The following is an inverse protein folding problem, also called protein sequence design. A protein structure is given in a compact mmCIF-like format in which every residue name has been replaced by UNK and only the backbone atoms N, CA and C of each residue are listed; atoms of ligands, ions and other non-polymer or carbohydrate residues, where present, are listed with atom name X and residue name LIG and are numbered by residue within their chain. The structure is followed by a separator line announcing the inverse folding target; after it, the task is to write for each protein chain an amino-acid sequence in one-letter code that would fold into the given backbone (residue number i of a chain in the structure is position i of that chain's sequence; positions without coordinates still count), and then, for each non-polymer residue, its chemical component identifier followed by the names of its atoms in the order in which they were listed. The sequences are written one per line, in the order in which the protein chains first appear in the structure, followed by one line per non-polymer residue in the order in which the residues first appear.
data_IF_160195492342
#
_entry.id   IF_160195492342
#
_cell.length_a   1.000
_cell.length_b   1.000
_cell.length_c   1.000
_cell.angle_alpha   90.00
_cell.angle_beta   90.00
_cell.angle_gamma   90.00
#
_symmetry.space_group_name_H-M   'P 1'
#
loop_
_entity.id
_entity.type
_entity.pdbx_description
1 polymer ?
#
# COMPACT_ATOMS: atom_id res chain seq x y z
N UNK A 1 38.09 14.06 -20.99
CA UNK A 1 36.91 12.86 -20.89
C UNK A 1 36.53 12.85 -19.02
N UNK A 2 35.67 13.41 -18.87
CA UNK A 2 35.00 12.80 -17.69
C UNK A 2 34.38 11.24 -17.39
N UNK A 3 34.54 10.74 -16.03
CA UNK A 3 33.94 9.50 -15.73
C UNK A 3 32.50 9.44 -16.24
N UNK A 4 31.92 8.49 -16.96
CA UNK A 4 30.65 8.04 -17.69
C UNK A 4 29.76 7.04 -16.28
N UNK A 5 28.92 7.89 -15.89
CA UNK A 5 28.22 7.49 -14.84
C UNK A 5 26.76 6.84 -15.56
N UNK A 6 26.07 5.67 -15.23
CA UNK A 6 24.45 4.75 -15.66
C UNK A 6 24.48 4.09 -14.82
N UNK A 7 23.42 3.96 -14.33
CA UNK A 7 21.95 2.84 -13.97
C UNK A 7 21.54 2.38 -14.66
N UNK A 8 21.70 0.73 -14.83
CA UNK A 8 21.09 -0.41 -16.06
C UNK A 8 19.57 -0.84 -15.12
N UNK A 9 18.77 -1.03 -15.56
CA UNK A 9 17.57 -1.86 -14.57
C UNK A 9 17.77 -3.25 -15.31
N UNK A 10 18.01 -4.69 -14.61
CA UNK A 10 18.39 -6.00 -15.23
C UNK A 10 17.12 -6.90 -14.10
N UNK A 11 16.61 -8.02 -14.78
CA UNK A 11 15.57 -8.87 -14.28
C UNK A 11 16.23 -9.48 -12.96
N UNK A 12 15.30 -9.50 -11.88
CA UNK A 12 15.69 -10.27 -10.99
C UNK A 12 15.99 -11.78 -10.98
N UNK A 13 15.20 -12.48 -11.48
CA UNK A 13 15.16 -13.80 -12.36
C UNK A 13 14.43 -14.65 -12.00
N UNK A 14 13.79 -15.42 -11.60
CA UNK A 14 12.70 -16.04 -11.07
C UNK A 14 11.53 -15.66 -9.75
N UNK A 15 10.43 -15.11 -9.86
CA UNK A 15 9.55 -14.24 -9.57
C UNK A 15 8.65 -15.54 -8.54
N UNK A 16 8.15 -15.72 -7.33
CA UNK A 16 6.88 -16.82 -7.15
C UNK A 16 5.92 -15.49 -6.55
N UNK A 17 4.93 -15.44 -7.55
CA UNK A 17 3.53 -14.55 -6.94
C UNK A 17 2.53 -15.44 -6.41
N UNK A 18 2.06 -15.30 -5.31
CA UNK A 18 0.90 -15.85 -4.05
C UNK A 18 -0.15 -14.94 -4.37
N UNK A 19 -0.80 -15.46 -5.04
CA UNK A 19 -2.16 -14.82 -5.12
C UNK A 19 -3.52 -14.89 -3.84
N UNK A 20 -4.20 -14.08 -3.45
CA UNK A 20 -4.97 -14.07 -2.17
C UNK A 20 -6.54 -14.57 -3.21
N UNK A 21 -7.59 -15.14 -2.39
CA UNK A 21 -8.74 -15.27 -2.54
C UNK A 21 -10.00 -14.43 -3.51
N UNK A 22 -9.27 -13.23 -2.54
CA UNK A 22 -10.86 -12.09 -2.90
C UNK A 22 -10.66 -11.38 -4.19
N UNK A 23 -9.75 -10.95 -4.40
CA UNK A 23 -9.68 -10.76 -5.93
C UNK A 23 -8.86 -11.51 -7.07
N UNK A 24 -8.84 -12.66 -6.97
CA UNK A 24 -7.95 -13.94 -7.63
C UNK A 24 -8.05 -14.23 -9.07
N UNK A 25 -8.63 -13.20 -9.85
CA UNK A 25 -7.96 -12.82 -11.14
C UNK A 25 -6.84 -11.82 -10.86
N UNK A 26 -7.56 -10.25 -10.64
CA UNK A 26 -6.42 -9.26 -10.31
C UNK A 26 -5.13 -9.71 -9.38
N UNK A 27 -5.29 -9.91 -8.57
CA UNK A 27 -4.22 -10.08 -7.43
C UNK A 27 -3.51 -11.19 -7.66
N UNK A 28 -3.52 -11.97 -9.16
CA UNK A 28 -2.46 -12.57 -9.65
C UNK A 28 -1.92 -12.23 -10.65
N UNK A 29 -2.63 -11.00 -11.43
CA UNK A 29 -2.25 -11.23 -12.87
C UNK A 29 -1.57 -9.54 -12.96
N UNK A 30 -2.51 -8.48 -11.72
CA UNK A 30 -1.52 -7.66 -11.95
C UNK A 30 0.04 -7.47 -11.71
N UNK A 31 0.35 -8.20 -10.61
CA UNK A 31 1.85 -8.89 -10.09
C UNK A 31 3.10 -9.47 -11.31
N UNK A 32 1.97 -9.92 -11.97
CA UNK A 32 2.27 -11.06 -13.11
C UNK A 32 2.90 -10.10 -14.12
N UNK A 33 1.94 -9.29 -14.59
CA UNK A 33 2.17 -8.09 -15.81
C UNK A 33 3.75 -7.07 -15.46
N UNK A 34 3.61 -7.18 -13.98
CA UNK A 34 5.09 -6.31 -13.75
C UNK A 34 6.27 -6.93 -13.96
N UNK A 35 6.09 -8.17 -13.45
CA UNK A 35 7.19 -9.25 -13.30
C UNK A 35 7.75 -9.90 -15.35
N UNK A 36 6.52 -10.07 -15.97
CA UNK A 36 7.32 -10.15 -17.57
C UNK A 36 7.31 -8.89 -17.67
N UNK A 37 7.41 -7.50 -17.30
CA UNK A 37 7.90 -5.96 -18.19
C UNK A 37 9.13 -6.30 -17.43
N UNK A 38 9.44 -6.59 -16.10
CA UNK A 38 10.87 -6.58 -16.22
C UNK A 38 11.29 -7.75 -16.31
N UNK A 39 11.24 -8.59 -17.06
CA UNK A 39 11.78 -10.06 -17.58
C UNK A 39 12.25 -11.05 -17.32
N UNK A 40 11.25 -11.37 -16.05
CA UNK A 40 11.65 -12.25 -15.21
C UNK A 40 10.72 -13.88 -15.83
N UNK A 41 11.29 -14.64 -15.01
CA UNK A 41 10.41 -15.91 -15.32
C UNK A 41 9.79 -15.83 -13.76
N UNK A 42 8.24 -16.65 -14.19
CA UNK A 42 7.27 -16.15 -12.77
C UNK A 42 6.96 -17.91 -12.82
N UNK A 43 6.93 -18.23 -11.31
CA UNK A 43 6.18 -19.47 -10.95
C UNK A 43 4.69 -18.60 -10.38
N UNK A 44 3.78 -18.79 -10.71
CA UNK A 44 2.29 -18.08 -9.43
C UNK A 44 1.64 -19.18 -9.08
N UNK A 45 1.21 -18.78 -7.64
CA UNK A 45 0.41 -19.83 -7.08
C UNK A 45 -0.82 -19.17 -6.52
N UNK A 46 -1.77 -19.42 -7.45
CA UNK A 46 -3.01 -19.09 -7.00
C UNK A 46 -4.11 -19.55 -5.69
N UNK A 47 -4.84 -18.62 -5.12
CA UNK A 47 -5.52 -19.28 -4.48
C UNK A 47 -6.41 -20.84 -4.09
N UNK A 48 -5.93 -21.70 -3.25
CA UNK A 48 -7.23 -22.82 -3.45
C UNK A 48 -8.22 -22.54 -3.11
N UNK A 49 -8.29 -21.30 -1.96
CA UNK A 49 -9.90 -20.85 -1.42
C UNK A 49 -10.91 -19.86 -2.33
N UNK A 50 -10.36 -19.54 -3.69
CA UNK A 50 -10.93 -19.17 -5.26
C UNK A 50 -11.16 -19.88 -6.29
N UNK A 51 -11.68 -21.62 -5.54
CA UNK A 51 -11.34 -22.48 -6.21
C UNK A 51 -11.46 -22.70 -7.99
N UNK A 52 -12.81 -22.30 -8.03
CA UNK A 52 -13.42 -21.80 -9.42
C UNK A 52 -12.34 -20.99 -10.66
N UNK A 53 -11.69 -20.05 -9.64
CA UNK A 53 -11.38 -18.98 -10.57
C UNK A 53 -9.68 -19.47 -11.18
N UNK A 54 -9.12 -20.23 -9.98
CA UNK A 54 -7.69 -20.59 -10.02
C UNK A 54 -8.10 -21.43 -10.91
N UNK A 55 -8.58 -22.63 -10.94
CA UNK A 55 -8.92 -24.06 -12.16
C UNK A 55 -8.84 -23.67 -13.29
N UNK A 56 -9.35 -22.33 -13.60
CA UNK A 56 -10.03 -21.58 -15.07
C UNK A 56 -8.59 -21.33 -15.20
N UNK A 57 -7.68 -19.96 -14.30
CA UNK A 57 -6.44 -20.04 -14.79
C UNK A 57 -5.38 -21.23 -15.26
N UNK A 58 -5.25 -22.11 -13.93
CA UNK A 58 -4.26 -23.19 -14.33
C UNK A 58 -4.87 -23.93 -15.95
N UNK A 59 -5.55 -24.12 -16.48
CA UNK A 59 -6.18 -24.36 -17.18
C UNK A 59 -6.00 -23.57 -18.33
N UNK A 60 -6.08 -22.25 -18.54
CA UNK A 60 -5.81 -21.63 -19.61
C UNK A 60 -4.95 -20.68 -19.72
N UNK A 61 -4.58 -19.93 -18.86
CA UNK A 61 -3.30 -18.92 -18.89
C UNK A 61 -1.87 -19.22 -19.33
N UNK A 62 -1.71 -20.50 -19.39
CA UNK A 62 -0.41 -21.21 -19.80
C UNK A 62 -0.80 -21.60 -21.39
N UNK A 63 -1.99 -21.32 -21.96
CA UNK A 63 -2.01 -21.21 -23.78
C UNK A 63 -0.96 -19.98 -24.00
N UNK A 64 -1.32 -18.95 -23.46
CA UNK A 64 -0.69 -17.81 -24.20
C UNK A 64 0.65 -17.46 -23.35
N UNK A 65 1.04 -18.03 -23.15
CA UNK A 65 2.72 -17.92 -22.08
C UNK A 65 3.40 -19.00 -22.49
N UNK A 66 4.71 -18.30 -22.32
CA UNK A 66 5.54 -19.59 -22.74
C UNK A 66 6.28 -20.91 -21.55
N UNK A 67 6.02 -21.67 -21.59
CA UNK A 67 5.65 -22.26 -20.92
C UNK A 67 6.96 -23.04 -20.12
N UNK A 68 8.66 -22.39 -20.85
CA UNK A 68 9.24 -22.75 -19.93
C UNK A 68 9.44 -21.28 -18.56
N UNK A 69 9.18 -20.25 -19.22
CA UNK A 69 9.08 -19.10 -18.57
C UNK A 69 8.50 -19.01 -17.72
N UNK A 70 7.13 -19.33 -17.50
CA UNK A 70 6.03 -19.24 -16.88
C UNK A 70 5.54 -19.97 -16.51
N UNK A 71 5.02 -20.88 -15.08
CA UNK A 71 4.42 -21.78 -14.50
C UNK A 71 3.12 -21.60 -13.40
N UNK A 72 2.45 -22.49 -13.23
CA UNK A 72 1.19 -22.43 -12.42
C UNK A 72 1.39 -23.79 -11.64
N UNK A 73 1.10 -23.39 -9.86
CA UNK A 73 1.25 -24.36 -8.88
C UNK A 73 0.43 -23.84 -7.91
N UNK A 74 -0.78 -25.27 -7.94
CA UNK A 74 -2.11 -25.22 -7.66
C UNK A 74 -1.63 -25.96 -6.26
N UNK A 75 -2.40 -25.84 -5.12
CA UNK A 75 -2.45 -26.57 -3.77
C UNK A 75 -2.52 -25.59 -2.66
N UNK A 76 -2.57 -25.79 -1.52
CA UNK A 76 -2.88 -25.69 -0.09
C UNK A 76 -1.53 -25.32 -0.01
N UNK A 77 -1.27 -25.43 2.19
CA UNK A 77 -0.58 -25.01 2.36
C UNK A 77 0.82 -25.99 2.31
N UNK A 78 0.96 -27.29 1.95
CA UNK A 78 1.82 -27.97 1.78
C UNK A 78 2.63 -27.74 0.39
N UNK A 79 2.01 -27.44 -0.68
CA UNK A 79 2.78 -27.23 -2.07
C UNK A 79 3.20 -25.70 -1.92
N UNK A 80 2.80 -24.79 -1.06
CA UNK A 80 3.02 -23.36 -0.90
C UNK A 80 4.18 -23.78 -0.14
N UNK A 81 4.10 -23.82 1.16
CA UNK A 81 5.13 -24.39 1.74
C UNK A 81 6.65 -25.03 1.11
N UNK A 82 6.31 -26.22 0.28
CA UNK A 82 7.38 -26.64 -0.71
C UNK A 82 7.79 -25.69 -1.95
N UNK A 83 7.48 -24.95 -2.15
CA UNK A 83 7.75 -23.69 -3.01
C UNK A 83 8.34 -22.76 -2.70
N UNK A 84 8.24 -22.18 -0.96
CA UNK A 84 9.03 -21.72 -0.36
C UNK A 84 10.46 -22.29 0.07
N UNK A 85 10.96 -23.16 0.03
CA UNK A 85 11.94 -24.15 0.10
C UNK A 85 12.81 -23.71 -1.38
N UNK A 86 12.55 -23.53 -2.59
CA UNK A 86 13.39 -23.52 -3.44
C UNK A 86 13.86 -22.02 -3.46
N UNK A 87 15.21 -22.00 -4.06
CA UNK A 87 16.15 -20.46 -4.53
C UNK A 87 15.06 -19.68 -5.63
N UNK A 88 14.43 -18.34 -5.17
CA UNK A 88 13.65 -17.60 -5.69
C UNK A 88 14.68 -16.48 -5.25
N UNK A 89 14.35 -15.81 -6.63
CA UNK A 89 15.04 -13.99 -6.56
C UNK A 89 14.10 -13.22 -6.41
N UNK A 90 12.91 -12.91 -6.33
CA UNK A 90 11.52 -12.47 -5.55
C UNK A 90 10.47 -13.06 -4.84
N UNK A 91 9.76 -12.91 -3.83
CA UNK A 91 8.29 -13.47 -3.56
C UNK A 91 7.51 -12.23 -3.91
N UNK A 92 6.74 -12.02 -4.21
CA UNK A 92 5.25 -11.27 -3.87
C UNK A 92 4.26 -12.10 -3.46
N UNK A 93 3.98 -11.62 -2.18
CA UNK A 93 2.72 -12.49 -1.15
C UNK A 93 1.34 -11.11 -1.12
N UNK A 94 0.48 -11.43 -1.54
CA UNK A 94 -0.75 -10.93 -0.91
C UNK A 94 -1.76 -11.65 0.03
N UNK A 95 -1.96 -11.21 1.54
CA UNK A 95 -2.48 -12.01 2.06
C UNK A 95 -2.71 -11.96 3.64
N UNK A 96 -2.85 -12.71 4.85
CA UNK A 96 -2.82 -11.78 5.93
C UNK A 96 -1.29 -12.11 6.12
N UNK A 97 -1.09 -10.84 7.51
CA UNK A 97 0.08 -10.76 7.78
C UNK A 97 0.70 -11.72 8.51
N UNK A 98 -0.10 -12.77 9.37
CA UNK A 98 0.43 -13.96 9.75
C UNK A 98 1.11 -14.60 8.97
N UNK A 99 0.68 -15.54 8.09
CA UNK A 99 0.86 -16.10 6.58
C UNK A 99 2.49 -14.90 6.22
N UNK A 100 2.19 -13.86 6.01
CA UNK A 100 2.93 -12.66 5.23
C UNK A 100 4.56 -12.73 6.41
N UNK A 101 4.68 -13.09 7.14
CA UNK A 101 5.46 -13.82 8.43
C UNK A 101 6.32 -14.42 7.94
N UNK A 102 5.59 -15.90 7.61
CA UNK A 102 6.15 -17.19 7.14
C UNK A 102 6.86 -17.16 6.29
N UNK A 103 6.20 -16.46 5.20
CA UNK A 103 6.82 -16.10 3.50
C UNK A 103 8.01 -15.24 3.92
N UNK A 104 8.44 -14.20 4.83
CA UNK A 104 9.61 -13.65 5.09
C UNK A 104 10.47 -14.23 5.90
N UNK A 105 9.73 -15.52 6.62
CA UNK A 105 10.87 -16.45 7.01
C UNK A 105 11.62 -17.49 6.16
N UNK A 106 10.92 -17.55 5.51
CA UNK A 106 11.63 -18.76 4.59
C UNK A 106 12.14 -17.90 3.85
N UNK A 107 12.03 -16.60 3.14
CA UNK A 107 12.41 -15.34 2.29
C UNK A 107 14.46 -15.48 3.01
N UNK A 108 14.34 -15.46 4.10
CA UNK A 108 15.43 -15.03 5.01
C UNK A 108 16.84 -16.36 4.40
N UNK A 109 16.45 -17.49 4.65
CA UNK A 109 17.07 -19.12 4.11
C UNK A 109 17.72 -18.51 2.85
N UNK A 110 17.34 -18.22 1.82
CA UNK A 110 17.89 -17.71 0.69
C UNK A 110 18.30 -16.05 0.27
N UNK A 111 18.22 -15.24 1.31
CA UNK A 111 18.61 -13.56 1.18
C UNK A 111 17.38 -13.46 0.36
N UNK A 112 16.07 -13.40 0.04
CA UNK A 112 15.42 -13.25 -1.06
C UNK A 112 14.73 -12.15 -1.04
N UNK A 113 14.26 -11.57 -1.60
CA UNK A 113 13.73 -9.96 -1.31
C UNK A 113 11.99 -10.41 -1.70
N UNK A 114 11.11 -9.34 -0.69
CA UNK A 114 9.77 -9.64 -0.90
C UNK A 114 9.19 -8.59 -0.83
N UNK A 115 7.95 -9.05 -0.99
CA UNK A 115 7.05 -7.46 -1.32
C UNK A 115 5.49 -8.37 -0.63
N UNK A 116 5.22 -7.72 0.06
CA UNK A 116 4.68 -8.37 0.81
C UNK A 116 3.14 -7.24 1.19
N UNK A 117 1.83 -7.68 0.63
CA UNK A 117 0.88 -6.74 0.62
C UNK A 117 -0.02 -7.35 1.51
N UNK A 118 -0.28 -6.62 2.30
CA UNK A 118 -0.92 -7.12 3.88
C UNK A 118 -2.14 -6.77 4.25
N UNK A 119 -2.66 -6.95 5.09
CA UNK A 119 -4.36 -6.41 5.12
C UNK A 119 -4.03 -5.44 6.69
N UNK A 120 -5.24 -5.01 6.89
CA UNK A 120 -5.03 -3.95 8.29
C UNK A 120 -6.42 -3.40 8.55
N UNK A 121 -6.52 -2.32 9.58
CA UNK A 121 -7.89 -2.17 10.06
C UNK A 121 -7.94 -0.47 9.25
N UNK A 122 -7.71 -0.51 8.01
CA UNK A 122 -8.76 1.17 7.35
C UNK A 122 -9.46 1.81 7.52
N UNK A 123 -9.32 3.15 8.48
CA UNK A 123 -10.02 3.76 9.07
C UNK A 123 -10.67 4.77 7.97
N UNK A 124 -12.07 5.14 8.42
CA UNK A 124 -12.58 6.49 7.74
C UNK A 124 -13.11 7.34 8.29
N UNK A 125 -12.46 8.53 8.46
CA UNK A 125 -12.33 9.78 9.29
C UNK A 125 -13.60 10.44 8.52
N UNK A 126 -14.76 11.24 9.44
CA UNK A 126 -15.69 11.74 8.87
C UNK A 126 -15.33 13.34 9.38
N UNK A 127 -14.93 14.40 9.11
CA UNK A 127 -14.46 15.61 9.25
C UNK A 127 -15.38 16.51 9.21
N UNK A 128 -15.74 17.93 10.28
CA UNK A 128 -16.76 18.43 10.74
C UNK A 128 -17.19 19.17 9.09
N UNK A 129 -16.54 19.55 8.08
CA UNK A 129 -16.42 20.52 7.16
C UNK A 129 -17.00 19.55 5.61
N UNK A 130 -17.37 18.35 6.15
CA UNK A 130 -17.54 17.42 5.06
C UNK A 130 -18.98 17.63 4.73
N UNK A 131 -19.09 17.05 3.50
CA UNK A 131 -20.40 16.55 3.12
C UNK A 131 -20.99 15.27 3.44
N UNK A 132 -21.42 15.26 4.44
CA UNK A 132 -21.58 13.85 5.48
C UNK A 132 -22.66 12.67 4.45
N UNK A 133 -23.37 13.58 3.41
CA UNK A 133 -24.40 12.24 2.66
C UNK A 133 -23.30 11.90 1.34
N UNK A 134 -22.40 12.59 0.77
CA UNK A 134 -21.36 12.33 -0.38
C UNK A 134 -20.28 10.90 0.61
N UNK A 135 -19.88 11.02 2.26
CA UNK A 135 -19.08 10.73 2.91
C UNK A 135 -19.75 9.29 2.99
N UNK A 136 -21.02 9.19 3.81
CA UNK A 136 -21.60 7.79 3.48
C UNK A 136 -21.89 6.90 2.90
N UNK A 137 -22.22 7.86 1.76
CA UNK A 137 -22.23 7.06 0.22
C UNK A 137 -20.93 6.41 -0.24
N UNK A 138 -20.21 7.31 -0.15
CA UNK A 138 -18.66 6.44 -1.01
C UNK A 138 -18.31 5.29 0.26
N UNK A 139 -18.31 5.45 2.00
CA UNK A 139 -17.71 4.50 2.38
C UNK A 139 -18.65 3.43 2.29
N UNK A 140 -19.93 3.29 2.40
CA UNK A 140 -20.27 2.31 2.16
C UNK A 140 -20.45 1.35 0.98
N UNK A 141 -19.97 2.35 -0.26
CA UNK A 141 -19.81 1.65 -1.19
C UNK A 141 -18.14 1.07 -1.11
N UNK A 142 -17.51 1.69 -0.91
CA UNK A 142 -16.55 0.85 -0.41
C UNK A 142 -16.04 -0.22 0.91
N UNK A 143 -17.05 -0.14 1.40
CA UNK A 143 -17.03 -1.21 2.99
C UNK A 143 -18.20 -2.06 2.00
N UNK A 144 -19.12 -2.16 1.38
CA UNK A 144 -20.49 -3.55 1.19
C UNK A 144 -19.85 -3.89 -0.20
N UNK A 145 -18.82 -3.63 -1.08
CA UNK A 145 -18.45 -4.27 -2.20
C UNK A 145 -17.67 -5.09 -1.85
N UNK A 146 -17.78 -5.98 -2.90
CA UNK A 146 -17.31 -7.64 -2.23
C UNK A 146 -17.55 -8.29 -0.83
N UNK A 147 -18.97 -7.50 -0.38
CA UNK A 147 -18.97 -7.82 1.19
C UNK A 147 -17.87 -7.21 2.36
N UNK A 148 -17.59 -6.55 1.65
CA UNK A 148 -16.11 -5.97 2.66
C UNK A 148 -15.28 -7.17 2.72
N UNK A 149 -15.02 -8.04 1.48
CA UNK A 149 -13.86 -9.08 1.66
C UNK A 149 -12.53 -7.80 0.83
N UNK A 150 -12.42 -6.94 1.19
CA UNK A 150 -11.33 -6.35 0.31
C UNK A 150 -9.86 -5.46 1.76
N UNK A 151 -8.94 -5.53 1.10
CA UNK A 151 -7.91 -5.37 2.53
C UNK A 151 -7.80 -3.77 2.56
N UNK A 152 -8.14 -2.82 1.48
CA UNK A 152 -7.98 -1.30 1.58
C UNK A 152 -9.78 -1.05 1.90
N UNK A 153 -11.22 -1.83 2.17
CA UNK A 153 -12.06 -1.76 2.78
C UNK A 153 -11.99 -0.61 3.81
N UNK A 154 -13.12 0.51 3.98
CA UNK A 154 -13.37 0.86 4.95
C UNK A 154 -13.18 -0.06 6.36
N UNK A 155 -12.43 -0.20 6.98
CA UNK A 155 -12.92 -1.26 8.20
C UNK A 155 -13.33 -0.47 9.27
N UNK A 156 -13.75 0.49 9.83
CA UNK A 156 -14.21 1.31 10.87
C UNK A 156 -14.50 3.03 10.22
N UNK A 157 -15.63 3.45 11.25
CA UNK A 157 -15.39 4.92 11.01
C UNK A 157 -14.96 5.65 12.45
N UNK A 158 -14.32 6.99 12.29
CA UNK A 158 -14.41 7.62 12.91
C UNK A 158 -15.33 8.92 12.75
N UNK A 159 -16.13 9.23 13.62
CA UNK A 159 -17.29 10.23 13.25
C UNK A 159 -17.68 11.11 14.23
N UNK A 160 -17.80 12.19 14.32
CA UNK A 160 -17.63 13.07 15.37
C UNK A 160 -19.14 13.00 16.40
N UNK A 161 -18.58 13.25 17.73
CA UNK A 161 -19.92 12.63 18.31
C UNK A 161 -21.47 13.49 18.10
N UNK A 162 -21.33 14.39 17.92
CA UNK A 162 -22.67 15.54 17.04
C UNK A 162 -23.26 15.16 15.94
N UNK A 163 -22.39 14.49 15.13
CA UNK A 163 -22.96 13.69 14.14
C UNK A 163 -22.85 12.57 13.90
N UNK A 164 -23.23 11.54 14.46
CA UNK A 164 -23.36 10.10 14.60
C UNK A 164 -24.50 9.81 14.25
N UNK A 165 -25.95 10.28 14.78
CA UNK A 165 -26.94 10.10 14.32
C UNK A 165 -27.61 10.44 13.18
N UNK A 166 -27.28 11.42 12.30
CA UNK A 166 -27.04 11.60 11.38
C UNK A 166 -26.74 10.90 10.37
N UNK A 167 -25.29 10.43 11.06
CA UNK A 167 -24.57 9.55 9.66
C UNK A 167 -25.21 8.22 9.61
N UNK A 168 -25.79 7.86 10.98
CA UNK A 168 -26.42 6.77 10.73
C UNK A 168 -27.70 6.86 10.00
N UNK A 169 -28.16 7.42 10.19
CA UNK A 169 -29.69 7.72 9.96
C UNK A 169 -29.23 7.75 7.80
N UNK A 170 -28.43 8.54 7.90
CA UNK A 170 -27.77 9.09 6.24
C UNK A 170 -27.57 7.25 5.84
N UNK A 171 -26.76 6.42 6.24
CA UNK A 171 -26.57 5.23 6.10
C UNK A 171 -27.52 4.60 5.86
N UNK A 172 -28.29 4.39 6.90
CA UNK A 172 -29.80 3.68 6.42
C UNK A 172 -30.58 3.88 5.57
N UNK A 173 -30.76 4.76 5.04
CA UNK A 173 -31.42 5.37 3.80
C UNK A 173 -30.64 4.92 2.92
N UNK A 174 -29.38 5.23 1.94
CA UNK A 174 -28.26 4.70 1.31
C UNK A 174 -28.96 2.88 1.24
N UNK A 175 -28.38 2.29 2.03
CA UNK A 175 -28.41 0.92 2.19
C UNK A 175 -29.98 0.77 1.78
N UNK A 176 -30.88 1.04 2.07
CA UNK A 176 -32.13 0.82 1.92
C UNK A 176 -32.24 1.36 0.01
N UNK A 177 -31.52 2.16 -0.39
CA UNK A 177 -31.71 2.95 -1.73
C UNK A 177 -30.89 1.56 -2.90
N UNK A 178 -30.53 0.67 -1.92
CA UNK A 178 -29.03 0.48 -2.84
C UNK A 178 -29.54 -1.18 -2.65
N UNK A 179 -30.06 -1.76 -1.91
CA UNK A 179 -30.15 -3.30 -1.37
C UNK A 179 -31.60 -3.82 -1.61
N UNK A 180 -32.51 -2.70 -1.18
CA UNK A 180 -34.10 -2.50 -0.70
C UNK A 180 -34.19 -3.30 0.56
N UNK A 181 -35.37 -3.68 1.18
CA UNK A 181 -35.67 -4.50 2.28
C UNK A 181 -34.91 -5.80 2.66
N UNK A 182 -34.70 -6.31 1.56
CA UNK A 182 -34.32 -7.66 1.61
C UNK A 182 -32.95 -8.06 0.54
N UNK A 183 -31.55 -7.38 1.57
CA UNK A 183 -30.31 -7.42 0.20
C UNK A 183 -29.96 -8.44 0.05
N UNK A 184 -30.56 -9.65 0.69
CA UNK A 184 -29.99 -10.83 0.23
C UNK A 184 -30.09 -11.38 -1.22
N UNK A 185 -31.37 -10.77 -1.26
CA UNK A 185 -32.00 -11.28 -2.65
C UNK A 185 -31.61 -10.05 -3.82
N UNK A 186 -30.52 -9.46 -3.61
CA UNK A 186 -29.70 -8.45 -4.51
C UNK A 186 -29.02 -9.41 -4.96
N UNK A 187 -28.58 -8.91 -6.41
CA UNK A 187 -27.60 -10.12 -7.54
C UNK A 187 -26.23 -8.79 -7.54
N UNK A 188 -26.55 -7.76 -7.15
CA UNK A 188 -25.21 -7.04 -6.66
C UNK A 188 -24.78 -7.28 -5.06
N UNK A 189 -25.23 -8.43 -4.03
CA UNK A 189 -24.43 -8.29 -2.78
C UNK A 189 -24.28 -9.61 -2.74
N UNK A 190 -23.17 -9.62 -3.03
CA UNK A 190 -22.03 -11.23 -2.43
C UNK A 190 -22.33 -11.85 -1.65
N UNK A 191 -21.79 -12.96 -1.40
CA UNK A 191 -21.68 -13.88 -0.15
C UNK A 191 -20.31 -13.88 0.21
N UNK A 192 -19.71 -14.19 1.69
CA UNK A 192 -18.59 -14.87 2.22
C UNK A 192 -17.91 -15.76 1.65
N UNK A 193 -16.84 -15.72 1.33
CA UNK A 193 -15.65 -16.79 0.43
C UNK A 193 -15.83 -18.55 1.11
N UNK A 194 -16.60 -18.19 2.71
CA UNK A 194 -16.53 -19.87 3.36
C UNK A 194 -17.19 -19.94 4.43
N UNK A 195 -17.61 -21.16 5.12
CA UNK A 195 -18.29 -21.17 6.04
C UNK A 195 -17.29 -20.59 7.18
N UNK A 196 -15.71 -20.55 7.36
CA UNK A 196 -14.81 -19.84 8.04
C UNK A 196 -14.89 -18.80 7.51
N UNK A 197 -14.85 -17.71 7.01
CA UNK A 197 -15.17 -16.48 7.25
C UNK A 197 -16.38 -16.01 7.35
N UNK A 198 -17.19 -16.60 7.62
CA UNK A 198 -18.76 -16.66 7.95
C UNK A 198 -18.80 -16.74 9.40
N UNK A 199 -17.79 -17.66 10.09
CA UNK A 199 -18.46 -17.73 11.32
C UNK A 199 -17.78 -16.94 12.21
N UNK A 200 -16.23 -16.15 11.27
CA UNK A 200 -15.75 -15.24 11.40
C UNK A 200 -16.31 -14.09 12.04
N UNK A 201 -17.18 -13.54 11.17
CA UNK A 201 -18.04 -12.69 11.39
C UNK A 201 -19.41 -12.43 12.22
N UNK A 202 -19.89 -14.02 12.62
CA UNK A 202 -21.11 -14.00 13.09
C UNK A 202 -20.81 -14.46 14.28
N UNK A 203 -19.44 -15.13 14.82
CA UNK A 203 -19.11 -14.90 16.02
C UNK A 203 -19.19 -13.41 16.97
N UNK A 204 -18.15 -12.65 16.53
CA UNK A 204 -18.27 -11.26 17.33
C UNK A 204 -19.56 -10.48 16.89
N UNK A 205 -20.37 -11.18 15.63
CA UNK A 205 -22.01 -10.16 16.18
C UNK A 205 -22.69 -11.15 17.26
N UNK A 206 -22.54 -12.33 17.28
CA UNK A 206 -23.80 -13.15 18.70
C UNK A 206 -23.04 -12.39 19.72
N UNK A 207 -21.63 -12.17 20.50
CA UNK A 207 -21.53 -12.21 20.82
C UNK A 207 -21.81 -10.25 21.54
N UNK A 208 -22.04 -9.54 20.93
CA UNK A 208 -22.40 -7.79 20.52
C UNK A 208 -23.60 -7.91 21.35
N UNK A 209 -23.72 -6.85 22.46
CA UNK A 209 -24.91 -6.06 22.77
C UNK A 209 -25.47 -6.09 21.70
N UNK A 210 -26.69 -6.24 21.37
CA UNK A 210 -28.09 -6.34 20.35
C UNK A 210 -28.28 -4.82 20.31
N UNK A 211 -28.21 -4.33 21.36
CA UNK A 211 -28.78 -2.51 21.33
C UNK A 211 -27.28 -1.79 20.26
N UNK A 212 -26.27 -2.28 20.44
CA UNK A 212 -25.64 -1.72 19.26
C UNK A 212 -24.94 -2.56 17.90
N UNK A 213 -26.25 -3.34 17.35
CA UNK A 213 -26.55 -3.43 16.41
C UNK A 213 -27.50 -2.22 16.02
N UNK A 214 -26.73 -1.12 14.95
CA UNK A 214 -27.92 0.02 14.71
C UNK A 214 -28.56 -0.63 13.29
N UNK A 215 -28.21 -1.07 12.35
CA UNK A 215 -28.56 -1.76 11.62
C UNK A 215 -27.86 -3.18 10.71
N UNK A 216 -28.74 -3.90 10.16
CA UNK A 216 -28.31 -5.36 9.89
C UNK A 216 -28.65 -6.51 10.78
N UNK A 217 -27.49 -7.15 11.15
CA UNK A 217 -27.53 -7.77 11.91
C UNK A 217 -28.16 -9.53 11.46
N UNK A 218 -28.79 -9.60 10.14
CA UNK A 218 -29.51 -10.74 9.67
C UNK A 218 -28.24 -11.57 9.23
N UNK A 219 -28.31 -13.14 9.49
CA UNK A 219 -27.57 -13.56 8.65
C UNK A 219 -27.93 -15.36 8.38
N UNK A 220 -27.89 -15.43 7.34
CA UNK A 220 -27.61 -16.78 6.70
C UNK A 220 -26.62 -17.81 6.48
N UNK A 221 -25.95 -18.50 7.17
CA UNK A 221 -25.00 -19.72 7.41
C UNK A 221 -25.48 -20.74 5.68
N UNK A 222 -26.64 -21.16 5.44
CA UNK A 222 -26.33 -22.45 4.29
C UNK A 222 -26.04 -21.16 2.81
N UNK A 223 -26.58 -19.63 3.07
CA UNK A 223 -26.13 -18.72 1.53
C UNK A 223 -24.82 -18.13 2.16
N UNK A 224 -24.06 -18.54 3.24
CA UNK A 224 -23.01 -17.68 3.30
C UNK A 224 -23.33 -16.18 3.42
N UNK A 225 -24.11 -15.44 3.70
CA UNK A 225 -24.33 -14.29 4.04
C UNK A 225 -24.85 -13.88 5.10
N UNK A 226 -24.40 -12.53 4.98
CA UNK A 226 -24.39 -11.07 6.49
C UNK A 226 -24.94 -10.16 6.10
N UNK A 227 -25.88 -9.49 6.34
CA UNK A 227 -26.51 -8.43 6.02
C UNK A 227 -25.54 -7.24 6.08
N UNK A 228 -25.67 -6.20 5.21
CA UNK A 228 -25.07 -5.09 5.50
C UNK A 228 -25.07 -4.43 6.96
N UNK A 229 -24.81 -4.58 7.86
CA UNK A 229 -24.48 -4.06 9.16
C UNK A 229 -23.77 -3.26 9.61
N UNK A 230 -24.34 -2.06 10.32
CA UNK A 230 -23.92 -1.46 11.22
C UNK A 230 -24.22 -1.57 12.72
N UNK A 231 -22.76 -1.39 13.45
CA UNK A 231 -22.79 -1.29 15.05
C UNK A 231 -21.72 -0.31 15.48
N UNK A 232 -22.53 0.17 16.27
CA UNK A 232 -21.84 1.50 17.27
C UNK A 232 -23.11 2.03 18.26
N UNK A 233 -22.71 2.72 19.38
CA UNK A 233 -21.45 3.17 19.13
C UNK A 233 -20.77 2.30 19.85
N UNK A 234 -19.27 2.12 19.33
CA UNK A 234 -18.36 1.41 19.87
C UNK A 234 -16.90 2.39 20.35
N UNK A 235 -16.40 1.52 21.45
CA UNK A 235 -14.99 2.29 22.19
C UNK A 235 -14.14 2.08 21.15
N UNK A 236 -12.85 2.64 21.22
CA UNK A 236 -11.79 2.80 20.25
C UNK A 236 -10.81 1.26 20.33
N UNK A 237 -11.32 0.44 21.74
CA UNK A 237 -10.40 -0.59 22.06
C UNK A 237 -11.48 -1.87 22.57
N UNK A 238 -12.57 -1.77 21.49
CA UNK A 238 -13.50 -2.60 21.40
C UNK A 238 -12.81 -4.15 21.12
N UNK A 239 -13.55 -4.76 22.08
CA UNK A 239 -12.32 -6.11 21.89
C UNK A 239 -13.34 -7.01 20.48
N UNK A 240 -14.19 -6.86 19.85
CA UNK A 240 -15.47 -8.02 19.19
C UNK A 240 -14.88 -7.29 17.65
N UNK A 241 -14.96 -6.11 17.30
CA UNK A 241 -14.89 -5.48 15.83
C UNK A 241 -13.67 -4.61 15.88
N UNK A 242 -12.77 -3.96 17.12
CA UNK A 242 -11.79 -2.79 16.62
C UNK A 242 -10.10 -3.58 17.04
N UNK A 243 -9.95 -4.75 17.54
CA UNK A 243 -9.02 -5.46 17.44
C UNK A 243 -8.13 -6.40 16.03
N UNK A 244 -8.93 -6.84 15.33
CA UNK A 244 -8.57 -7.36 14.25
C UNK A 244 -9.27 -6.80 12.54
N UNK A 245 -8.38 -6.70 11.91
CA UNK A 245 -9.54 -6.75 10.37
C UNK A 245 -10.33 -7.57 10.70
N UNK A 246 -11.76 -6.71 9.81
CA UNK A 246 -13.13 -7.51 9.89
C UNK A 246 -12.98 -8.37 8.96
N UNK A 247 -12.98 -7.55 7.43
CA UNK A 247 -12.62 -8.55 6.22
C UNK A 247 -14.19 -9.19 5.64
N UNK A 248 -15.27 -8.39 6.31
CA UNK A 248 -16.55 -8.85 6.11
C UNK A 248 -17.44 -7.78 6.13
N UNK A 249 -18.65 -7.71 5.98
CA UNK A 249 -19.81 -6.82 6.05
C UNK A 249 -20.35 -5.97 6.80
N UNK A 250 -19.30 -5.82 8.08
CA UNK A 250 -19.79 -5.13 9.68
C UNK A 250 -18.90 -3.96 9.62
N UNK A 251 -19.59 -2.77 9.60
CA UNK A 251 -18.78 -1.43 9.74
C UNK A 251 -19.14 -1.01 11.11
N UNK A 252 -18.41 -0.63 12.13
CA UNK A 252 -18.41 0.03 13.16
C UNK A 252 -18.13 1.39 12.83
N UNK A 253 -18.73 1.86 14.14
CA UNK A 253 -18.99 3.57 14.06
C UNK A 253 -18.14 3.44 15.78
N UNK A 254 -17.15 4.62 15.53
CA UNK A 254 -16.79 4.46 17.10
C UNK A 254 -16.80 6.43 16.90
N UNK A 255 -17.85 7.01 17.38
CA UNK A 255 -17.98 8.72 18.02
C UNK A 255 -16.81 9.21 18.71
N UNK A 256 -16.30 10.29 18.13
CA UNK A 256 -15.41 11.08 18.74
C UNK A 256 -15.42 12.30 18.58
N UNK A 257 -14.50 12.85 20.16
CA UNK A 257 -14.89 14.72 19.99
C UNK A 257 -14.17 15.28 18.90
N UNK A 258 -13.28 15.16 18.29
CA UNK A 258 -12.17 16.23 17.26
C UNK A 258 -11.43 14.67 16.30
N UNK A 259 -10.79 15.35 15.50
CA UNK A 259 -9.88 15.37 14.72
C UNK A 259 -8.69 14.57 15.67
N UNK A 260 -8.24 15.19 16.39
CA UNK A 260 -6.69 14.69 17.26
C UNK A 260 -7.48 13.30 18.22
N UNK A 261 -8.46 12.78 18.88
CA UNK A 261 -8.53 12.23 19.18
C UNK A 261 -8.95 11.13 17.91
N UNK A 262 -9.35 11.19 16.71
CA UNK A 262 -9.20 10.49 15.71
C UNK A 262 -8.28 10.03 15.80
N UNK A 263 -7.01 10.89 15.36
CA UNK A 263 -5.96 11.12 15.00
C UNK A 263 -4.79 10.06 15.96
N UNK A 264 -5.42 10.12 17.49
CA UNK A 264 -4.98 9.47 18.47
C UNK A 264 -5.27 7.73 18.37
N UNK A 265 -6.53 7.59 18.23
CA UNK A 265 -7.22 6.59 17.94
C UNK A 265 -6.54 5.54 16.65
N UNK A 266 -5.84 6.05 15.68
CA UNK A 266 -5.25 5.83 14.41
C UNK A 266 -4.10 5.14 14.81
N UNK A 267 -3.31 6.10 15.34
CA UNK A 267 -1.92 6.06 15.68
C UNK A 267 -1.82 5.32 17.02
N UNK A 268 -2.85 4.62 17.90
CA UNK A 268 -2.95 3.39 18.97
C UNK A 268 -2.80 2.18 18.25
N UNK A 269 -3.16 2.06 16.87
CA UNK A 269 -3.16 0.72 16.23
C UNK A 269 -1.74 0.85 15.40
N UNK A 270 -1.78 -0.70 15.01
CA UNK A 270 -0.54 -1.30 13.31
C UNK A 270 -1.34 0.10 12.39
N UNK A 271 -0.32 0.46 11.59
CA UNK A 271 0.06 1.22 10.71
C UNK A 271 -0.87 0.15 9.12
N UNK A 272 -2.27 0.84 9.20
CA UNK A 272 -3.01 0.48 7.58
C UNK A 272 -2.52 0.52 6.41
N UNK A 273 -2.99 -0.30 5.48
CA UNK A 273 -3.05 -0.50 4.19
C UNK A 273 -3.22 1.48 3.68
N UNK A 274 -4.62 1.36 3.94
CA UNK A 274 -5.27 2.92 3.68
C UNK A 274 -5.39 3.97 4.76
N UNK A 275 -5.55 4.98 5.27
CA UNK A 275 -6.47 6.19 5.69
C UNK A 275 -7.14 6.55 4.91
N UNK A 276 -9.13 6.96 5.12
CA UNK A 276 -9.59 7.38 4.36
C UNK A 276 -10.30 8.58 5.13
N UNK A 277 -10.04 9.71 4.51
CA UNK A 277 -10.29 11.26 4.87
C UNK A 277 -11.56 11.70 4.14
N UNK A 278 -12.88 12.18 4.66
CA UNK A 278 -13.46 13.15 4.00
C UNK A 278 -13.56 14.48 4.60
N UNK A 279 -12.60 15.22 3.93
CA UNK A 279 -12.79 17.05 4.56
C UNK A 279 -12.40 18.09 3.20
N UNK A 280 -12.99 19.19 2.98
CA UNK A 280 -12.73 19.78 1.98
C UNK A 280 -11.70 20.74 2.58
N UNK A 281 -11.21 21.15 4.03
CA UNK A 281 -10.11 21.74 4.52
C UNK A 281 -8.69 21.41 4.34
N UNK A 282 -8.04 21.87 3.70
CA UNK A 282 -6.72 21.88 3.75
C UNK A 282 -5.90 21.62 4.85
N UNK A 283 -6.38 22.68 5.97
CA UNK A 283 -5.81 22.16 7.28
C UNK A 283 -6.08 20.87 7.74
N UNK A 284 -7.43 20.33 7.70
CA UNK A 284 -7.25 19.16 7.97
C UNK A 284 -6.62 18.00 7.40
N UNK A 285 -6.59 18.39 6.34
CA UNK A 285 -5.81 17.02 5.50
C UNK A 285 -4.36 16.89 5.38
N UNK A 286 -3.75 18.39 6.04
CA UNK A 286 -2.45 18.59 6.41
C UNK A 286 -2.38 18.01 7.52
N UNK A 287 -2.93 18.17 8.65
CA UNK A 287 -2.92 17.17 10.10
C UNK A 287 -3.22 16.21 9.92
N UNK A 288 -3.92 15.48 9.22
CA UNK A 288 -4.12 14.02 9.35
C UNK A 288 -2.47 13.40 8.91
N UNK A 289 -2.79 13.93 7.31
CA UNK A 289 -1.61 13.44 6.52
C UNK A 289 -0.03 13.92 7.34
N UNK A 290 0.16 14.47 8.32
CA UNK A 290 1.31 14.39 8.57
C UNK A 290 1.45 13.69 10.54
N UNK A 291 0.62 13.51 10.91
CA UNK A 291 0.28 12.89 12.13
C UNK A 291 -0.11 11.59 12.57
N UNK A 292 0.18 10.86 11.09
CA UNK A 292 -0.40 9.61 10.52
C UNK A 292 0.38 8.68 9.76
N UNK A 293 0.29 7.54 9.93
CA UNK A 293 1.24 6.32 8.76
C UNK A 293 0.24 5.43 8.82
N UNK A 294 0.40 5.52 7.02
CA UNK A 294 -0.37 4.36 6.32
C UNK A 294 0.35 4.16 5.33
N UNK A 295 -0.31 2.94 4.27
CA UNK A 295 0.70 2.67 2.83
C UNK A 295 -0.25 3.82 2.06
N UNK A 296 -1.03 4.22 2.04
CA UNK A 296 -1.78 5.59 1.14
C UNK A 296 -3.00 6.08 1.85
N UNK A 297 -2.79 7.50 1.47
CA UNK A 297 -4.08 8.31 1.91
C UNK A 297 -5.15 8.95 1.03
N UNK A 298 -6.42 8.55 1.09
CA UNK A 298 -7.53 8.96 -0.08
C UNK A 298 -7.98 10.05 0.52
N UNK A 299 -8.28 10.80 -0.03
CA UNK A 299 -9.33 12.22 0.65
C UNK A 299 -10.72 12.04 -0.61
N UNK A 300 -12.00 12.27 0.08
CA UNK A 300 -13.06 12.15 0.02
C UNK A 300 -13.65 11.32 -0.82
N UNK A 301 -12.76 9.90 -0.74
CA UNK A 301 -13.12 8.56 -1.46
C UNK A 301 -12.92 7.15 -0.89
N UNK A 302 -13.18 6.39 -1.26
CA UNK A 302 -12.50 5.22 -0.85
C UNK A 302 -12.46 4.31 -2.09
N UNK A 303 -11.23 3.42 -2.25
CA UNK A 303 -11.08 2.12 -3.05
C UNK A 303 -10.13 2.75 -4.00
N UNK A 304 -10.42 4.40 -4.47
CA UNK A 304 -9.86 5.07 -5.71
C UNK A 304 -8.67 4.73 -5.99
N UNK A 305 -7.93 4.72 -5.33
CA UNK A 305 -6.18 4.87 -4.96
C UNK A 305 -5.87 3.84 -5.55
N UNK A 306 -6.49 2.49 -5.69
CA UNK A 306 -5.48 1.34 -5.81
C UNK A 306 -6.03 0.96 -7.69
N UNK A 307 -6.57 2.12 -8.26
CA UNK A 307 -7.18 2.00 -9.66
C UNK A 307 -5.97 3.04 -10.64
N UNK A 308 -5.28 3.42 -9.53
CA UNK A 308 -4.61 5.02 -10.20
C UNK A 308 -3.04 4.18 -10.07
N UNK A 309 -2.30 4.10 -11.49
CA UNK A 309 -1.36 3.24 -11.76
C UNK A 309 -0.08 4.03 -11.98
N UNK A 310 -0.34 5.25 -11.46
CA UNK A 310 0.87 6.50 -11.35
C UNK A 310 1.16 5.99 -9.76
N UNK A 311 0.27 5.66 -9.01
CA UNK A 311 0.72 5.80 -7.37
C UNK A 311 1.23 4.24 -7.01
N UNK A 312 2.12 4.39 -6.21
CA UNK A 312 2.29 2.53 -5.64
C UNK A 312 1.39 2.38 -5.05
N UNK A 313 1.36 1.26 -4.88
CA UNK A 313 0.43 0.25 -4.12
C UNK A 313 1.11 -0.31 -3.58
N UNK A 314 1.03 -0.45 -1.83
CA UNK A 314 1.53 -1.18 -1.24
C UNK A 314 1.45 -0.33 0.29
N UNK A 315 1.77 -1.52 1.18
CA UNK A 315 1.57 -1.30 2.95
C UNK A 315 2.92 -0.76 3.58
N UNK A 316 3.00 -0.96 4.72
CA UNK A 316 3.78 0.03 5.49
C UNK A 316 3.54 -0.97 7.23
N UNK A 317 4.33 -1.40 7.97
CA UNK A 317 4.69 -1.57 8.54
C UNK A 317 4.30 -3.00 8.98
N UNK A 318 2.81 -3.60 10.05
CA UNK A 318 2.35 -4.53 9.92
C UNK A 318 1.24 -4.70 8.54
N UNK A 319 0.95 -3.61 7.61
CA UNK A 319 0.34 -3.53 6.56
C UNK A 319 1.14 -4.21 5.19
N UNK A 320 2.27 -4.23 5.40
CA UNK A 320 3.08 -4.90 4.07
C UNK A 320 4.48 -4.28 4.21
N UNK A 321 5.15 -4.11 3.20
CA UNK A 321 6.65 -4.19 2.83
C UNK A 321 6.99 -3.77 1.09
N UNK A 322 7.62 -3.13 0.53
CA UNK A 322 7.57 -2.68 -0.80
C UNK A 322 6.25 -2.07 -1.55
N UNK A 323 6.00 -2.37 -2.78
CA UNK A 323 5.29 -1.61 -3.59
C UNK A 323 5.15 -1.88 -4.87
N UNK A 324 3.68 -2.07 -5.73
CA UNK A 324 3.96 -2.35 -6.92
C UNK A 324 2.50 -1.68 -7.69
N UNK A 325 2.31 -1.42 -8.79
CA UNK A 325 1.15 -0.79 -9.70
C UNK A 325 2.57 -0.15 -10.72
N UNK A 326 1.59 -0.10 -11.86
CA UNK A 326 2.70 1.06 -13.30
C UNK A 326 3.92 0.40 -13.39
N UNK A 327 4.80 1.84 -13.47
CA UNK A 327 6.25 1.88 -13.05
C UNK A 327 6.93 1.32 -12.00
N UNK A 328 6.26 1.48 -10.93
CA UNK A 328 6.79 0.74 -9.53
C UNK A 328 6.92 -0.49 -9.47
N UNK A 329 5.83 -1.95 -10.32
CA UNK A 329 6.08 -2.92 -10.83
C UNK A 329 7.29 -3.59 -11.62
N UNK A 330 7.32 -2.39 -12.56
CA UNK A 330 8.76 -2.67 -13.05
C UNK A 330 9.88 -2.31 -11.89
N UNK A 331 10.05 -1.54 -11.46
CA UNK A 331 11.12 -1.24 -10.31
C UNK A 331 11.13 -2.57 -9.50
N UNK A 332 10.07 -2.89 -9.18
CA UNK A 332 9.96 -3.83 -7.92
C UNK A 332 10.16 -5.35 -7.91
N UNK A 333 10.44 -5.49 -9.41
CA UNK A 333 10.49 -6.67 -10.19
C UNK A 333 12.18 -6.30 -10.77
N UNK A 334 12.73 -5.26 -10.83
CA UNK A 334 14.19 -5.48 -11.57
C UNK A 334 15.27 -4.86 -10.23
N UNK A 335 16.55 -5.21 -10.58
CA UNK A 335 17.54 -4.51 -9.40
C UNK A 335 18.46 -3.23 -10.66
N UNK A 336 18.64 -2.41 -9.97
CA UNK A 336 19.54 -1.49 -10.32
C UNK A 336 20.54 -2.12 -10.19
N UNK A 337 21.68 -2.11 -11.49
CA UNK A 337 22.77 -2.11 -11.69
C UNK A 337 23.70 -0.62 -11.85
N UNK A 338 24.00 -0.12 -10.95
CA UNK A 338 25.37 0.91 -11.26
C UNK A 338 26.83 0.39 -12.30
N UNK A 339 26.84 1.33 -12.77
CA UNK A 339 28.22 1.49 -13.62
C UNK A 339 28.91 2.32 -13.81
N UNK A 340 29.94 2.76 -13.70
CA UNK A 340 31.01 3.87 -13.51
C UNK A 340 32.59 3.25 -14.39
N UNK A 341 32.33 4.15 -15.41
CA UNK A 341 33.27 3.88 -16.55
C UNK A 341 34.78 5.06 -16.33
N UNK A 342 35.47 5.03 -15.86
CA UNK A 342 36.31 5.71 -15.29
C UNK A 342 37.20 5.91 -16.42
N UNK A 343 37.12 7.36 -17.24
CA UNK A 343 38.15 7.39 -18.06
C UNK A 343 39.75 7.52 -17.68
N UNK A 344 40.69 6.96 -18.43
CA UNK A 344 42.05 6.93 -18.03
C UNK A 344 42.81 8.23 -18.18
N UNK A 345 42.68 9.09 -18.29
CA UNK A 345 43.07 10.53 -18.49
C UNK A 345 43.43 10.87 -16.47
N UNK A 346 44.47 11.90 -16.51
CA UNK A 346 44.47 12.54 -14.44
C UNK A 346 44.54 11.68 -13.88
N UNK A 347 45.35 10.39 -14.13
CA UNK A 347 46.27 9.45 -13.43
C UNK A 347 46.86 10.44 -12.10
N UNK A 348 47.50 11.72 -12.99
CA UNK A 348 48.51 11.69 -11.94
C UNK A 348 47.91 13.18 -11.14
N UNK A 349 46.79 13.14 -10.70
CA UNK A 349 45.83 13.78 -10.01
C UNK A 349 45.65 12.76 -8.83
N UNK A 350 45.59 11.69 -9.37
CA UNK A 350 44.65 10.17 -8.29
C UNK A 350 46.04 9.79 -7.87
N UNK A 351 47.42 10.30 -7.95
CA UNK A 351 48.30 10.45 -7.12
C UNK A 351 47.91 10.70 -5.35
N UNK A 352 47.14 11.47 -5.12
CA UNK A 352 46.35 11.79 -4.29
C UNK A 352 45.83 11.02 -3.80
N UNK A 353 45.72 9.85 -3.96
CA UNK A 353 44.66 8.63 -3.43
C UNK A 353 45.76 7.77 -2.61
N UNK A 354 47.28 7.44 -3.76
CA UNK A 354 47.90 6.68 -3.11
C UNK A 354 48.97 6.44 -2.65
N UNK A 355 49.49 5.58 -1.67
CA UNK A 355 50.06 5.47 -0.64
C UNK A 355 51.87 5.62 -1.35
N UNK A 356 52.91 6.60 -0.54
CA UNK A 356 52.51 6.87 0.97
C UNK A 356 52.00 8.07 0.78
N UNK A 357 51.10 7.86 1.99
CA UNK A 357 50.22 8.66 2.65
C UNK A 357 50.66 10.05 3.34
N UNK A 358 51.04 11.50 2.66
CA UNK A 358 51.16 12.30 3.86
C UNK A 358 50.00 13.31 3.74
N UNK A 359 50.22 14.51 4.70
CA UNK A 359 49.33 15.98 4.73
C UNK A 359 48.93 16.49 3.09
N UNK A 360 49.41 16.79 2.66
CA UNK A 360 50.07 17.41 0.97
C UNK A 360 48.87 16.94 0.06
N UNK A 361 49.08 15.15 0.38
CA UNK A 361 47.99 14.29 -0.35
C UNK A 361 46.56 13.97 0.67
N UNK A 362 46.53 14.11 1.26
CA UNK A 362 45.27 14.24 2.03
C UNK A 362 44.74 15.45 1.87
N UNK A 363 45.34 16.83 2.06
CA UNK A 363 44.29 18.27 1.35
C UNK A 363 43.90 18.08 0.10
N UNK A 364 45.23 17.23 -0.90
CA UNK A 364 44.82 17.17 -2.04
C UNK A 364 43.26 16.49 -2.21
N UNK A 365 43.51 15.02 -1.91
CA UNK A 365 42.60 14.06 -2.29
C UNK A 365 40.96 14.78 -1.55
N UNK A 366 41.20 15.15 -0.06
CA UNK A 366 39.75 15.65 0.10
C UNK A 366 39.67 16.85 -0.66
N UNK A 367 40.14 17.65 -1.13
CA UNK A 367 39.84 19.03 -2.02
C UNK A 367 39.15 18.15 -3.39
N UNK A 368 39.29 17.29 -3.91
CA UNK A 368 39.17 16.38 -5.12
C UNK A 368 37.62 15.98 -4.55
N UNK A 369 37.58 15.21 -3.44
CA UNK A 369 36.22 14.14 -3.24
C UNK A 369 35.29 15.15 -2.50
N UNK A 370 35.83 16.00 -1.50
CA UNK A 370 34.71 16.49 -0.93
C UNK A 370 34.16 18.23 -1.43
N UNK A 371 35.34 18.59 -2.05
CA UNK A 371 34.96 20.18 -2.85
C UNK A 371 35.59 20.90 -1.84
N UNK A 372 35.82 22.12 -1.72
CA UNK A 372 35.55 23.05 -1.15
C UNK A 372 34.37 23.52 -0.14
N UNK A 373 34.35 23.80 1.34
CA UNK A 373 33.90 23.83 1.92
C UNK A 373 32.83 25.07 1.51
N UNK A 374 31.46 25.01 1.54
CA UNK A 374 30.80 26.16 0.55
C UNK A 374 30.99 27.30 1.24
N UNK A 375 31.30 27.99 2.33
CA UNK A 375 31.93 28.99 2.84
C UNK A 375 33.19 29.90 1.96
N UNK A 376 33.83 29.16 1.83
CA UNK A 376 34.74 29.34 0.73
C UNK A 376 34.51 29.87 -0.58
N UNK A 377 33.70 28.63 -1.45
CA UNK A 377 33.26 28.75 -2.39
C UNK A 377 32.35 30.30 -2.75
N UNK A 378 31.19 30.29 -1.71
CA UNK A 378 30.48 31.61 -1.63
C UNK A 378 31.13 32.79 -1.18
N UNK A 379 32.60 32.72 -0.61
CA UNK A 379 33.40 33.85 -1.14
C UNK A 379 34.01 33.68 -2.21
N UNK A 380 34.37 33.01 -2.91
CA UNK A 380 34.89 33.27 -4.08
C UNK A 380 33.38 34.12 -5.21
N UNK A 381 32.40 33.15 -4.97
CA UNK A 381 31.49 33.75 -5.92
C UNK A 381 31.14 35.08 -5.73
N UNK A 382 31.49 35.61 -3.97
CA UNK A 382 30.88 37.25 -4.28
C UNK A 382 32.51 38.20 -4.43
N UNK A 383 33.37 37.90 -4.56
CA UNK A 383 34.10 38.11 -4.97
C UNK A 383 34.29 38.37 -6.57
N UNK A 384 34.04 37.60 -7.45
CA UNK A 384 34.33 37.21 -8.97
C UNK A 384 32.94 38.39 -9.17
N UNK A 385 31.68 38.35 -8.39
CA UNK A 385 30.54 38.84 -8.50
C UNK A 385 30.82 40.43 -8.11
N UNK A 386 31.85 40.74 -7.55
CA UNK A 386 32.13 42.31 -7.15
C UNK A 386 32.71 42.80 -8.09
N UNK A 387 33.98 42.02 -9.13
CA UNK A 387 34.76 42.22 -9.77
C UNK A 387 34.15 42.74 -11.09
N UNK A 388 32.92 41.55 -11.21
CA UNK A 388 31.44 41.71 -12.61
C UNK A 388 31.25 42.90 -12.53
N UNK A 389 30.41 43.29 -11.14
CA UNK A 389 29.75 44.27 -10.83
C UNK A 389 31.09 45.59 -10.91
N UNK A 390 32.10 46.19 -10.42
CA UNK A 390 33.23 47.00 -10.90
C UNK A 390 33.62 47.36 -12.12
N UNK A 391 33.71 46.13 -12.67
CA UNK A 391 33.62 46.24 -14.31
C UNK A 391 32.75 47.17 -15.19
N UNK A 392 31.56 46.53 -14.62
CA UNK A 392 30.25 47.41 -15.32
C UNK A 392 29.93 48.95 -14.85
N UNK A 393 30.51 48.86 -13.48
CA UNK A 393 30.55 50.60 -12.76
C UNK A 393 31.53 51.24 -13.98
N UNK A 394 32.45 51.01 -13.58
CA UNK A 394 34.09 51.59 -14.12
C UNK A 394 33.83 51.47 -16.48
N UNK A 395 33.12 50.81 -16.63
CA UNK A 395 33.73 50.85 -17.98
C UNK A 395 32.81 50.49 -19.18
N UNK A 396 31.10 50.31 -18.81
CA UNK A 396 30.24 50.49 -19.34
C UNK A 396 29.16 51.96 -19.52
N UNK A 397 29.91 52.66 -20.41
CA UNK A 397 29.46 54.27 -20.52
C UNK A 397 27.76 54.14 -20.56
N UNK A 398 26.75 54.89 -19.76
CA UNK A 398 25.66 55.44 -19.83
C UNK A 398 25.42 55.54 -21.09
N UNK A 399 24.77 54.92 -22.40
CA UNK A 399 24.64 55.70 -23.34
C UNK A 399 22.78 56.52 -22.53
N UNK A 400 22.89 58.04 -22.64
CA UNK A 400 21.41 58.95 -23.15
C UNK A 400 20.70 58.21 -24.41
#
# INVERSE_FOLDING_TARGET
MMDKNTIRKEPKGVVLIIGPWNYPLQLLLLPLVGAIAAGNCVVMKPSEVSFHTSQFIADNLLNYLNRQAYSIVTGAVDETERLLTQKLDHIFYTGSGHVGQLVMAAAAKHLTPVTLELGGKSPALVAPDTHLSTAANRILWGKFFNAGQTCVAPDYVLVLKADMDLFVDTCRQILYERYGDDPQQSDSYPRLISERRFEAIQRPLDQLDPKKVLMGGKSDRKDLYVAPTLVGPLEPNDALFMEQEIFGPVLPIVPVEDMDEAIEIINSKASPLVIYLFSDDPSIRNKVSQNTTSGAILVNDTLMHAQESSLPFGGVGASGMGAYHGPKSFDTFSYERSMMIKSIGLEMVMKARYPPYNDDKQALFSLLTIGLPDAVTDKFKTFFHALGSAYRVLFTKESK
#
